data_IF_409176150678
#
_entry.id   IF_409176150678
#
_cell.length_a   1.000
_cell.length_b   1.000
_cell.length_c   1.000
_cell.angle_alpha   90.00
_cell.angle_beta   90.00
_cell.angle_gamma   90.00
#
_symmetry.space_group_name_H-M   'P 1'
#
loop_
_entity.id
_entity.type
_entity.pdbx_description
1 polymer ?
#
# COMPACT_ATOMS: atom_id res chain seq x y z
N UNK A 1 -37.32 21.07 13.87
CA UNK A 1 -37.29 19.65 12.87
C UNK A 1 -36.68 18.80 13.49
N UNK A 2 -37.25 17.81 14.02
CA UNK A 2 -37.09 16.20 14.03
C UNK A 2 -35.55 15.59 13.00
N UNK A 3 -34.61 15.88 13.01
CA UNK A 3 -33.35 15.14 11.95
C UNK A 3 -34.20 13.60 11.93
N UNK A 4 -34.74 13.37 10.31
CA UNK A 4 -34.88 12.13 10.01
C UNK A 4 -33.72 10.80 10.40
N UNK A 5 -34.02 10.25 10.89
CA UNK A 5 -33.17 9.00 11.46
C UNK A 5 -33.14 8.14 9.77
N UNK A 6 -31.73 7.57 9.20
CA UNK A 6 -31.70 6.79 7.96
C UNK A 6 -32.36 5.79 8.16
N UNK A 7 -33.17 5.38 6.96
CA UNK A 7 -34.17 3.85 7.05
C UNK A 7 -33.27 2.81 6.02
N UNK A 8 -32.76 2.52 6.61
CA UNK A 8 -31.77 1.61 5.81
C UNK A 8 -31.56 1.08 4.10
N UNK A 9 -32.66 1.58 3.27
CA UNK A 9 -32.66 1.67 2.20
C UNK A 9 -31.75 2.60 1.61
N UNK A 10 -32.36 4.30 2.34
CA UNK A 10 -31.63 5.35 1.51
C UNK A 10 -30.27 6.01 2.14
N UNK A 11 -29.80 5.02 2.78
CA UNK A 11 -28.17 4.93 3.51
C UNK A 11 -27.55 4.80 2.70
N UNK A 12 -26.60 5.98 2.28
CA UNK A 12 -24.85 5.92 1.89
C UNK A 12 -23.98 5.85 3.29
N UNK A 13 -22.70 4.96 2.79
CA UNK A 13 -21.66 5.41 3.47
C UNK A 13 -20.70 6.03 2.54
N UNK A 14 -20.35 7.40 3.09
CA UNK A 14 -18.77 7.68 2.08
C UNK A 14 -18.00 7.83 3.10
N UNK A 15 -17.33 7.76 2.86
CA UNK A 15 -15.80 7.54 3.71
C UNK A 15 -14.26 7.91 2.70
N UNK A 16 -13.66 8.77 3.48
CA UNK A 16 -11.94 8.90 3.00
C UNK A 16 -11.35 8.76 4.31
N UNK A 17 -9.86 8.80 4.29
CA UNK A 17 -9.08 8.76 5.49
C UNK A 17 -8.41 9.89 5.40
N UNK A 18 -8.33 10.93 6.82
CA UNK A 18 -7.89 11.93 6.72
C UNK A 18 -5.95 11.97 6.65
N UNK A 19 -5.50 12.86 6.23
CA UNK A 19 -3.98 13.08 5.73
C UNK A 19 -3.48 13.99 7.21
N UNK A 20 -4.11 14.14 7.94
CA UNK A 20 -3.89 14.90 9.57
C UNK A 20 -4.85 14.80 9.99
N UNK A 21 -4.90 14.33 11.54
CA UNK A 21 -6.07 13.97 12.47
C UNK A 21 -7.00 15.43 12.03
N UNK A 22 -8.08 15.17 12.74
CA UNK A 22 -8.96 16.26 12.44
C UNK A 22 -9.28 17.20 11.15
N UNK A 23 -8.89 16.57 10.39
CA UNK A 23 -8.63 17.81 8.87
C UNK A 23 -9.01 16.82 7.58
N UNK A 24 -10.95 17.09 7.41
CA UNK A 24 -11.15 16.73 6.53
C UNK A 24 -10.95 16.23 4.85
N UNK A 25 -10.63 15.85 4.61
CA UNK A 25 -10.01 15.50 2.79
C UNK A 25 -11.25 16.37 2.03
N UNK A 26 -10.50 17.33 1.34
CA UNK A 26 -11.20 17.43 0.25
C UNK A 26 -11.54 16.60 -1.14
N UNK A 27 -11.04 15.79 -1.27
CA UNK A 27 -11.78 14.83 -2.41
C UNK A 27 -11.41 13.01 -1.90
N UNK A 28 -11.50 12.96 -2.49
CA UNK A 28 -11.64 10.81 -2.17
C UNK A 28 -12.36 10.03 -1.50
N UNK A 29 -13.67 10.67 -1.39
CA UNK A 29 -14.10 10.03 -0.60
C UNK A 29 -14.98 9.41 -1.39
N UNK A 30 -15.05 7.65 -1.08
CA UNK A 30 -15.76 6.36 -1.62
C UNK A 30 -17.09 5.97 -1.08
N UNK A 31 -17.85 5.44 -1.69
CA UNK A 31 -19.08 4.77 -1.32
C UNK A 31 -18.53 3.15 -0.93
N UNK A 32 -19.15 3.13 0.72
CA UNK A 32 -18.47 1.67 1.44
C UNK A 32 -19.78 1.11 1.46
N UNK A 33 -19.95 -0.32 1.31
CA UNK A 33 -20.70 -0.91 1.72
C UNK A 33 -21.34 -1.58 2.99
N UNK A 34 -22.47 -1.42 4.01
CA UNK A 34 -22.57 -1.47 5.68
C UNK A 34 -23.88 -2.58 5.76
N UNK A 35 -23.73 -3.46 6.72
CA UNK A 35 -25.00 -4.25 6.71
C UNK A 35 -25.79 -3.54 7.96
N UNK A 36 -24.69 -3.05 9.25
CA UNK A 36 -25.79 -2.25 10.34
C UNK A 36 -24.98 -0.93 11.16
N UNK A 37 -25.41 0.10 11.68
CA UNK A 37 -24.55 0.64 11.88
C UNK A 37 -25.90 1.17 12.94
N UNK A 38 -25.09 1.70 14.49
CA UNK A 38 -26.18 1.92 15.71
C UNK A 38 -25.13 3.42 16.09
N UNK A 39 -24.33 4.08 14.93
CA UNK A 39 -23.35 5.36 15.27
C UNK A 39 -24.47 6.63 15.34
N UNK A 40 -24.62 6.66 16.85
CA UNK A 40 -25.59 7.65 17.07
C UNK A 40 -25.47 8.96 18.38
N UNK A 41 -25.11 9.85 17.93
CA UNK A 41 -24.62 11.35 19.46
C UNK A 41 -26.18 10.59 20.45
N UNK A 42 -25.43 10.55 21.79
CA UNK A 42 -26.13 10.34 22.83
C UNK A 42 -26.39 11.87 23.41
N UNK A 43 -27.17 12.19 24.12
CA UNK A 43 -27.16 12.73 25.19
C UNK A 43 -27.25 12.92 26.45
N UNK A 44 -26.92 12.42 27.32
CA UNK A 44 -27.46 11.82 28.82
C UNK A 44 -28.45 12.84 29.64
N UNK A 45 -29.53 12.80 30.02
CA UNK A 45 -29.91 13.91 31.11
C UNK A 45 -29.44 13.69 32.78
N UNK A 46 -28.62 14.53 32.82
CA UNK A 46 -28.28 14.68 34.20
C UNK A 46 -28.41 15.23 35.46
N UNK A 47 -28.22 14.92 36.53
CA UNK A 47 -28.49 15.11 37.98
C UNK A 47 -28.29 17.05 37.66
N UNK A 48 -29.60 18.03 38.08
CA UNK A 48 -29.28 19.57 38.33
C UNK A 48 -28.47 19.60 39.76
N UNK A 49 -26.62 20.29 40.06
CA UNK A 49 -26.11 20.25 41.07
C UNK A 49 -26.46 21.58 41.69
N UNK A 50 -27.78 22.37 41.30
CA UNK A 50 -28.28 23.77 41.83
C UNK A 50 -29.16 23.35 43.08
N UNK A 51 -28.44 23.90 44.09
CA UNK A 51 -29.18 23.91 45.60
C UNK A 51 -30.01 25.15 45.61
N UNK A 52 -30.97 25.02 46.32
CA UNK A 52 -32.16 26.03 46.91
C UNK A 52 -33.01 26.71 46.16
N UNK A 53 -32.99 25.76 45.30
CA UNK A 53 -34.82 25.98 44.20
C UNK A 53 -36.20 25.68 44.68
N UNK A 54 -36.44 25.23 46.06
CA UNK A 54 -37.41 25.15 47.01
C UNK A 54 -36.96 22.97 47.33
N UNK A 55 -38.28 22.18 47.72
CA UNK A 55 -38.49 20.84 47.74
C UNK A 55 -38.55 20.16 46.62
N UNK A 56 -38.72 20.79 45.28
CA UNK A 56 -39.26 19.80 44.37
C UNK A 56 -38.15 19.68 43.63
N UNK A 57 -38.03 18.12 42.88
CA UNK A 57 -36.88 17.83 42.10
C UNK A 57 -36.75 18.62 41.30
N UNK A 58 -35.60 19.37 40.39
CA UNK A 58 -35.00 19.87 39.72
C UNK A 58 -35.41 19.42 38.15
N UNK A 59 -35.60 20.40 37.63
CA UNK A 59 -35.34 19.33 36.20
C UNK A 59 -33.81 19.39 35.51
N UNK A 60 -34.06 17.78 35.19
CA UNK A 60 -32.01 17.17 34.62
C UNK A 60 -31.59 18.73 33.37
N UNK A 61 -30.56 18.47 33.49
CA UNK A 61 -29.31 19.21 32.85
C UNK A 61 -29.23 18.00 31.18
N UNK A 62 -28.67 18.63 30.51
CA UNK A 62 -27.93 18.00 29.58
C UNK A 62 -26.75 17.50 29.67
N UNK A 63 -26.39 16.87 29.46
CA UNK A 63 -24.86 16.19 30.22
C UNK A 63 -23.86 16.19 28.45
N UNK A 64 -22.55 15.95 28.92
CA UNK A 64 -22.01 15.78 27.10
C UNK A 64 -22.54 15.20 26.22
N UNK A 65 -22.41 15.75 24.90
CA UNK A 65 -22.82 14.90 24.11
C UNK A 65 -21.77 13.92 23.37
N UNK A 66 -21.69 12.48 23.18
CA UNK A 66 -21.12 11.50 23.21
C UNK A 66 -21.20 10.44 21.50
N UNK A 67 -20.37 10.79 20.73
CA UNK A 67 -20.89 10.17 19.42
C UNK A 67 -20.39 8.57 19.64
N UNK A 68 -20.74 7.67 19.69
CA UNK A 68 -20.45 6.17 19.84
C UNK A 68 -21.40 5.32 18.74
N UNK A 69 -20.76 4.40 18.90
CA UNK A 69 -21.14 3.03 17.85
C UNK A 69 -20.47 2.15 17.68
N UNK A 70 -20.68 1.27 16.69
CA UNK A 70 -20.30 0.00 15.47
C UNK A 70 -20.95 -0.01 14.40
N UNK A 71 -20.33 -0.13 13.27
CA UNK A 71 -21.03 -0.23 11.54
C UNK A 71 -20.29 -1.72 11.50
N UNK A 72 -20.70 -2.35 11.11
CA UNK A 72 -20.91 -3.82 10.62
C UNK A 72 -20.83 -3.96 9.25
N UNK A 73 -19.18 -4.52 8.97
CA UNK A 73 -19.04 -4.33 7.20
C UNK A 73 -19.09 -5.52 6.72
N UNK A 74 -19.50 -5.88 5.26
CA UNK A 74 -19.24 -7.01 4.84
C UNK A 74 -17.84 -7.34 4.15
N UNK A 75 -17.31 -8.69 4.51
CA UNK A 75 -16.45 -9.14 3.44
C UNK A 75 -16.19 -8.78 2.36
N UNK A 76 -15.71 -7.74 1.23
CA UNK A 76 -15.86 -7.93 0.13
C UNK A 76 -14.67 -7.60 -0.67
N UNK A 77 -14.56 -7.62 -1.52
CA UNK A 77 -13.08 -7.38 -2.66
C UNK A 77 -12.58 -5.93 -2.79
N UNK A 78 -13.27 -5.12 -2.46
CA UNK A 78 -13.08 -3.96 -2.63
C UNK A 78 -13.74 -2.85 -1.29
N UNK A 79 -14.03 -3.06 -0.80
CA UNK A 79 -14.65 -2.64 0.65
C UNK A 79 -13.26 -2.77 1.57
N UNK A 80 -12.88 -3.79 2.08
CA UNK A 80 -12.45 -4.25 2.92
C UNK A 80 -10.92 -4.29 3.32
N UNK A 81 -9.86 -4.04 2.08
CA UNK A 81 -8.99 -3.26 1.75
C UNK A 81 -8.85 -1.66 2.10
N UNK A 82 -9.69 -1.15 2.42
CA UNK A 82 -10.36 -0.05 3.24
C UNK A 82 -10.00 -0.36 4.33
N UNK A 83 -10.88 -1.05 5.58
CA UNK A 83 -10.78 -1.25 6.84
C UNK A 83 -9.90 -1.65 7.16
N UNK A 84 -8.92 -2.28 6.60
CA UNK A 84 -7.69 -2.72 7.03
C UNK A 84 -6.71 -1.82 6.98
N UNK A 85 -7.07 -0.50 5.97
CA UNK A 85 -6.06 0.69 6.03
C UNK A 85 -6.24 1.31 7.08
N UNK A 86 -7.19 1.44 7.08
CA UNK A 86 -7.60 2.25 8.31
C UNK A 86 -7.33 1.72 9.81
N UNK A 87 -7.40 0.58 10.24
CA UNK A 87 -7.03 -0.30 11.16
C UNK A 87 -5.41 -0.44 11.41
N UNK A 88 -4.85 -0.79 10.20
CA UNK A 88 -3.21 -1.37 10.22
C UNK A 88 -2.38 0.00 9.73
N UNK A 89 -2.97 0.97 9.39
CA UNK A 89 -1.98 2.32 8.56
C UNK A 89 -1.88 1.39 7.16
N UNK A 90 -1.14 2.59 6.37
CA UNK A 90 -0.92 2.34 4.87
C UNK A 90 -0.30 1.12 4.62
N UNK A 91 -0.47 0.06 3.71
CA UNK A 91 0.58 -0.83 3.33
C UNK A 91 2.07 -0.72 3.33
N UNK A 92 2.60 -1.51 3.74
CA UNK A 92 4.60 -0.83 3.62
C UNK A 92 4.60 -2.36 2.41
N UNK A 93 4.37 -2.00 1.35
CA UNK A 93 5.46 -3.35 0.60
C UNK A 93 6.57 -2.89 -0.04
N UNK A 94 7.41 -4.22 0.64
CA UNK A 94 8.80 -4.03 0.25
C UNK A 94 9.29 -4.48 -0.82
N UNK A 95 9.62 -4.41 -2.37
CA UNK A 95 9.83 -5.17 -3.60
C UNK A 95 11.07 -6.18 -2.74
N UNK A 96 11.11 -7.11 -3.28
CA UNK A 96 11.76 -8.48 -3.38
C UNK A 96 12.81 -8.47 -4.53
N UNK A 97 13.54 -8.93 -4.54
CA UNK A 97 14.63 -8.24 -5.47
C UNK A 97 14.75 -9.97 -5.96
N UNK A 98 14.62 -9.69 -7.74
CA UNK A 98 14.46 -11.33 -8.24
C UNK A 98 15.70 -11.50 -8.13
N UNK A 99 15.55 -13.17 -8.31
CA UNK A 99 17.54 -13.65 -8.18
C UNK A 99 16.84 -15.03 -9.56
N UNK A 100 18.14 -15.77 -9.87
CA UNK A 100 18.00 -16.46 -10.49
C UNK A 100 19.50 -17.06 -11.38
N UNK A 101 19.61 -17.72 -12.08
CA UNK A 101 21.43 -18.43 -12.26
C UNK A 101 21.35 -18.71 -14.03
N UNK A 102 22.28 -18.37 -14.20
CA UNK A 102 22.68 -19.05 -15.98
C UNK A 102 23.98 -19.84 -15.36
N UNK A 103 24.27 -20.80 -16.29
CA UNK A 103 24.55 -21.78 -16.14
C UNK A 103 25.63 -22.32 -17.28
N UNK A 104 27.01 -22.02 -17.55
CA UNK A 104 27.51 -22.43 -18.59
C UNK A 104 28.48 -23.37 -18.73
N UNK A 105 28.03 -23.92 -19.43
CA UNK A 105 28.56 -25.39 -19.63
C UNK A 105 29.89 -25.48 -20.90
N UNK A 106 29.65 -24.66 -21.83
CA UNK A 106 30.59 -24.42 -22.57
C UNK A 106 30.95 -23.13 -22.91
N UNK A 107 31.91 -22.31 -23.19
CA UNK A 107 31.87 -21.22 -23.98
C UNK A 107 31.07 -20.92 -24.87
N UNK A 108 30.40 -19.46 -24.58
CA UNK A 108 29.59 -18.81 -25.70
C UNK A 108 29.96 -19.12 -27.07
N UNK A 109 29.36 -19.07 -28.16
CA UNK A 109 29.78 -18.81 -29.48
C UNK A 109 29.68 -17.07 -29.81
N UNK A 110 30.05 -16.07 -30.71
CA UNK A 110 30.51 -15.28 -30.80
C UNK A 110 28.91 -14.75 -31.64
N UNK A 111 28.01 -13.82 -30.70
CA UNK A 111 26.94 -13.06 -31.09
C UNK A 111 25.53 -14.20 -30.49
N UNK A 112 26.31 -14.92 -29.43
CA UNK A 112 25.45 -15.43 -28.38
C UNK A 112 25.01 -14.04 -27.41
N UNK A 113 23.61 -14.18 -26.66
CA UNK A 113 23.28 -13.39 -25.89
C UNK A 113 22.41 -13.85 -24.61
N UNK A 114 22.11 -13.12 -23.88
CA UNK A 114 21.68 -12.62 -22.67
C UNK A 114 20.79 -11.59 -22.56
N UNK A 115 19.45 -11.22 -22.63
CA UNK A 115 18.60 -10.65 -22.52
C UNK A 115 18.11 -10.33 -21.01
N UNK A 116 18.57 -8.68 -21.28
CA UNK A 116 17.89 -8.32 -19.44
C UNK A 116 17.11 -7.51 -19.86
N UNK A 117 15.70 -8.02 -19.29
CA UNK A 117 14.43 -6.85 -19.27
C UNK A 117 14.62 -6.07 -20.82
N UNK A 118 14.72 -6.70 -22.54
CA UNK A 118 14.99 -6.10 -23.89
C UNK A 118 16.19 -5.79 -23.91
N UNK A 119 16.95 -5.80 -23.23
CA UNK A 119 18.56 -4.87 -23.28
C UNK A 119 18.98 -6.27 -23.75
N UNK A 120 20.40 -6.47 -24.91
CA UNK A 120 20.68 -7.80 -25.18
C UNK A 120 22.51 -7.45 -25.19
N UNK A 121 22.69 -8.49 -23.80
CA UNK A 121 24.29 -8.53 -24.04
C UNK A 121 25.03 -9.40 -24.76
N UNK A 122 25.92 -9.26 -25.46
CA UNK A 122 26.70 -10.10 -26.52
C UNK A 122 27.57 -10.24 -26.28
N UNK A 123 28.21 -12.05 -26.48
CA UNK A 123 29.42 -12.37 -26.21
C UNK A 123 30.03 -12.29 -27.96
N UNK A 124 31.43 -11.56 -27.54
CA UNK A 124 32.13 -10.99 -28.76
C UNK A 124 33.22 -11.60 -28.65
N UNK A 125 34.30 -12.10 -30.00
CA UNK A 125 35.76 -12.28 -29.83
C UNK A 125 36.66 -11.37 -29.99
N UNK A 126 36.24 -10.82 -29.70
CA UNK A 126 37.34 -9.44 -29.67
C UNK A 126 36.90 -8.68 -28.75
N UNK A 127 37.71 -7.10 -28.79
CA UNK A 127 37.57 -5.90 -27.96
C UNK A 127 36.28 -5.41 -28.14
N UNK A 128 35.51 -5.26 -26.50
CA UNK A 128 34.32 -4.88 -26.63
C UNK A 128 33.73 -3.57 -26.55
N UNK A 129 33.14 -3.30 -27.14
CA UNK A 129 32.61 -1.89 -27.45
C UNK A 129 31.38 -1.51 -26.92
N UNK A 130 30.61 -1.87 -26.08
CA UNK A 130 29.08 -1.58 -24.86
C UNK A 130 29.14 -2.71 -24.32
N UNK A 131 27.62 -3.02 -24.51
CA UNK A 131 26.86 -4.15 -23.98
C UNK A 131 27.28 -5.57 -24.24
N UNK A 132 29.14 -5.79 -23.99
CA UNK A 132 29.41 -6.94 -24.72
C UNK A 132 30.52 -7.20 -23.91
N UNK A 133 30.42 -8.94 -23.63
CA UNK A 133 31.35 -9.17 -22.97
C UNK A 133 32.62 -9.94 -24.04
N UNK A 134 34.01 -9.97 -23.71
CA UNK A 134 34.69 -10.69 -24.73
C UNK A 134 34.74 -12.36 -24.30
N UNK A 135 34.72 -13.04 -25.12
CA UNK A 135 35.06 -14.86 -25.08
C UNK A 135 36.49 -14.74 -24.36
N UNK A 136 36.81 -15.55 -23.59
CA UNK A 136 37.71 -16.29 -23.05
C UNK A 136 38.45 -17.55 -23.80
N UNK A 137 39.48 -18.03 -23.20
CA UNK A 137 40.62 -18.48 -23.63
C UNK A 137 39.30 -20.15 -22.77
N UNK A 138 39.03 -20.04 -21.53
CA UNK A 138 38.26 -20.96 -20.67
C UNK A 138 36.77 -20.06 -20.17
N UNK A 139 36.08 -21.12 -19.89
CA UNK A 139 34.39 -20.89 -19.38
C UNK A 139 34.66 -20.07 -18.46
N UNK A 140 35.26 -20.85 -17.44
CA UNK A 140 35.60 -19.54 -16.40
C UNK A 140 35.90 -18.42 -16.50
N UNK A 141 36.98 -17.82 -17.40
CA UNK A 141 37.41 -16.95 -17.08
C UNK A 141 36.69 -16.07 -18.55
N UNK A 142 35.48 -16.87 -18.95
CA UNK A 142 34.47 -15.88 -19.78
C UNK A 142 33.70 -15.15 -18.94
N UNK A 143 33.30 -16.33 -17.76
CA UNK A 143 32.40 -15.62 -16.37
C UNK A 143 32.67 -14.76 -15.95
N UNK A 144 34.00 -14.82 -15.28
CA UNK A 144 34.66 -13.74 -14.84
C UNK A 144 34.73 -12.46 -15.30
N UNK A 145 34.97 -12.73 -16.28
CA UNK A 145 35.27 -11.56 -17.17
C UNK A 145 33.65 -10.69 -17.13
N UNK A 146 32.81 -11.62 -17.46
CA UNK A 146 31.15 -11.01 -17.62
C UNK A 146 30.52 -10.91 -16.53
N UNK A 147 30.55 -11.18 -15.61
CA UNK A 147 30.33 -10.89 -14.05
C UNK A 147 30.95 -9.31 -14.07
N UNK A 148 32.43 -9.18 -13.91
CA UNK A 148 33.10 -7.65 -13.68
C UNK A 148 32.10 -6.49 -15.03
N UNK A 149 32.21 -7.53 -16.25
CA UNK A 149 31.35 -6.12 -16.91
C UNK A 149 30.31 -5.88 -16.67
N UNK A 150 29.13 -6.92 -16.59
CA UNK A 150 27.94 -6.47 -16.11
C UNK A 150 27.89 -5.82 -14.66
N UNK A 151 28.76 -6.37 -13.88
CA UNK A 151 28.73 -5.13 -12.54
C UNK A 151 29.72 -3.79 -12.80
N UNK A 152 30.16 -3.10 -14.03
CA UNK A 152 30.87 -2.28 -14.44
C UNK A 152 29.31 -1.32 -15.26
N UNK A 153 28.45 -1.60 -15.68
CA UNK A 153 27.59 -1.80 -17.18
C UNK A 153 26.93 0.08 -16.32
N UNK A 154 27.02 0.48 -17.41
CA UNK A 154 25.69 1.70 -16.94
C UNK A 154 24.18 1.97 -17.35
N UNK A 155 24.31 0.76 -18.13
CA UNK A 155 22.89 0.10 -18.43
C UNK A 155 21.79 0.27 -17.55
N UNK A 156 20.90 1.14 -17.66
CA UNK A 156 19.46 0.76 -16.69
C UNK A 156 19.07 -0.07 -16.23
N UNK A 157 19.04 -0.99 -17.26
CA UNK A 157 18.71 -2.43 -16.80
C UNK A 157 19.25 -3.60 -16.22
N UNK A 158 20.44 -3.37 -16.85
CA UNK A 158 21.78 -4.38 -15.81
C UNK A 158 21.52 -3.93 -14.63
N UNK A 159 21.91 -2.46 -14.10
CA UNK A 159 22.04 -1.94 -13.05
C UNK A 159 20.94 -2.36 -11.48
N UNK A 160 20.18 -2.68 -12.20
CA UNK A 160 18.76 -3.12 -11.54
C UNK A 160 19.24 -4.22 -10.68
N UNK A 161 20.29 -5.36 -11.20
CA UNK A 161 20.90 -6.47 -10.39
C UNK A 161 22.69 -6.32 -9.89
N UNK A 162 22.56 -7.20 -9.03
CA UNK A 162 23.52 -7.66 -9.00
C UNK A 162 24.53 -8.80 -9.33
N UNK A 163 25.68 -9.25 -9.70
CA UNK A 163 25.94 -10.09 -10.54
C UNK A 163 27.42 -10.71 -9.61
N UNK A 164 27.38 -12.06 -10.10
CA UNK A 164 28.28 -12.84 -9.13
C UNK A 164 28.56 -14.32 -9.46
#
# INVERSE_FOLDING_TARGET
>A
MPKVRAYGADATLKACREASYGVAPLSGYRSLDFKSTDLSSAQPLGDDPLLGRGRNAQDPYRGLITDEGQLDVPLDLRGTGFWLTGLFGDPVTTPTSASGSIVFATNPSPGDTITFNGTAWTFVAGTPSGEETEIQATVTQTVDQLVSDLNASVDAEITKCTYS
#
